data_IF_980800978405
#
_entry.id   IF_980800978405
#
_cell.length_a   1.000
_cell.length_b   1.000
_cell.length_c   1.000
_cell.angle_alpha   90.00
_cell.angle_beta   90.00
_cell.angle_gamma   90.00
#
_symmetry.space_group_name_H-M   'P 1'
#
loop_
_entity.id
_entity.type
_entity.pdbx_description
1 polymer ?
#
# COMPACT_ATOMS: atom_id res chain seq x y z
N UNK A 1 -28.42 21.20 -12.06
CA UNK A 1 -27.41 20.29 -12.53
C UNK A 1 -27.27 19.92 -10.83
N UNK A 2 -27.27 18.21 -10.45
CA UNK A 2 -26.99 17.69 -9.11
C UNK A 2 -25.66 16.80 -8.82
N UNK A 3 -24.66 17.92 -8.25
CA UNK A 3 -24.32 17.16 -8.04
C UNK A 3 -23.98 16.24 -6.92
N UNK A 4 -23.42 14.71 -7.65
CA UNK A 4 -23.45 13.70 -6.81
C UNK A 4 -22.25 13.96 -5.23
N UNK A 5 -23.25 13.12 -4.54
CA UNK A 5 -22.28 13.09 -3.16
C UNK A 5 -20.82 12.90 -3.59
N UNK A 6 -20.04 13.90 -3.16
CA UNK A 6 -18.37 13.79 -3.04
C UNK A 6 -18.29 12.72 -2.06
N UNK A 7 -18.57 12.12 -1.32
CA UNK A 7 -18.62 10.99 -0.19
C UNK A 7 -18.74 9.71 -0.40
N UNK A 8 -19.26 9.26 -2.03
CA UNK A 8 -19.82 7.82 -2.16
C UNK A 8 -18.43 7.53 -3.36
N UNK A 9 -17.93 8.67 -3.71
CA UNK A 9 -16.50 8.37 -4.22
C UNK A 9 -15.60 7.79 -3.73
N UNK A 10 -15.11 8.85 -2.26
CA UNK A 10 -13.81 9.05 -1.24
C UNK A 10 -13.89 7.48 -0.53
N UNK A 11 -15.22 7.02 -0.44
CA UNK A 11 -15.48 5.84 0.36
C UNK A 11 -14.88 4.69 -0.55
N UNK A 12 -15.59 4.55 -1.64
CA UNK A 12 -14.82 4.07 -3.13
C UNK A 12 -13.93 3.76 -3.30
N UNK A 13 -13.30 4.90 -3.11
CA UNK A 13 -11.21 5.14 -3.49
C UNK A 13 -10.90 4.42 -1.98
N UNK A 14 -11.20 4.90 -1.27
CA UNK A 14 -10.70 4.17 0.18
C UNK A 14 -10.62 2.49 0.02
N UNK A 15 -11.88 2.55 0.06
CA UNK A 15 -11.92 0.41 -0.42
C UNK A 15 -11.19 -0.12 -1.62
N UNK A 16 -10.74 0.75 -2.23
CA UNK A 16 -9.96 -0.05 -3.49
C UNK A 16 -8.65 0.29 -3.33
N UNK A 17 -8.24 1.43 -2.14
CA UNK A 17 -6.75 1.37 -1.76
C UNK A 17 -7.11 0.17 -0.60
N UNK A 18 -7.72 -0.17 0.58
CA UNK A 18 -7.60 -1.24 1.33
C UNK A 18 -7.50 -2.47 0.57
N UNK A 19 -8.31 -2.91 -0.42
CA UNK A 19 -7.91 -4.22 -1.17
C UNK A 19 -6.31 -4.17 -1.98
N UNK A 20 -5.90 -2.85 -2.10
CA UNK A 20 -4.48 -2.78 -2.80
C UNK A 20 -3.35 -3.07 -1.89
N UNK A 21 -3.98 -2.68 -0.36
CA UNK A 21 -2.77 -2.87 0.61
C UNK A 21 -3.03 -4.59 0.87
N UNK A 22 -3.85 -4.97 0.73
CA UNK A 22 -4.68 -6.46 1.37
C UNK A 22 -3.60 -7.54 0.39
N UNK A 23 -3.66 -6.62 -1.02
CA UNK A 23 -3.15 -7.93 -2.53
C UNK A 23 -1.90 -7.80 -2.01
N UNK A 24 -0.73 -6.30 -1.69
CA UNK A 24 0.20 -6.35 -1.68
C UNK A 24 1.09 -6.75 -0.57
N UNK A 25 0.39 -7.04 0.74
CA UNK A 25 0.58 -7.74 1.53
C UNK A 25 0.87 -9.22 1.35
N UNK A 26 -0.37 -9.55 0.88
CA UNK A 26 -0.47 -11.00 0.48
C UNK A 26 0.22 -11.52 -0.66
N UNK A 27 0.64 -10.88 -1.83
CA UNK A 27 1.77 -11.01 -2.95
C UNK A 27 3.03 -11.21 -2.06
N UNK A 28 3.39 -10.16 -1.14
CA UNK A 28 4.55 -10.31 -0.20
C UNK A 28 5.23 -11.37 0.78
N UNK A 29 3.98 -12.12 0.90
CA UNK A 29 4.08 -13.35 2.14
C UNK A 29 4.57 -14.04 0.85
N UNK A 30 3.82 -14.72 -0.37
CA UNK A 30 3.49 -15.60 -1.26
C UNK A 30 5.17 -15.35 -2.20
N UNK A 31 5.71 -14.26 -1.71
CA UNK A 31 6.85 -14.37 -2.72
C UNK A 31 7.99 -14.59 -1.39
N UNK A 32 8.05 -14.48 0.15
CA UNK A 32 9.09 -14.98 0.80
C UNK A 32 9.24 -16.28 0.91
N UNK A 33 7.42 -17.09 0.53
CA UNK A 33 7.33 -18.35 0.92
C UNK A 33 7.54 -18.82 -0.35
N UNK A 34 7.60 -18.56 -1.45
CA UNK A 34 8.76 -19.12 -2.72
C UNK A 34 10.45 -18.80 -2.24
N UNK A 35 10.47 -18.09 -1.52
CA UNK A 35 11.64 -18.37 -1.41
C UNK A 35 12.48 -18.64 -0.28
N UNK A 36 11.09 -19.13 0.35
CA UNK A 36 12.02 -20.32 1.63
C UNK A 36 11.35 -21.54 1.21
N UNK A 37 11.17 -21.72 0.23
CA UNK A 37 10.97 -23.21 -0.65
C UNK A 37 12.08 -22.98 -1.13
N UNK A 38 12.94 -21.96 -1.54
CA UNK A 38 14.07 -22.44 -2.28
C UNK A 38 14.86 -22.40 -1.53
N UNK A 39 14.97 -21.71 -0.06
CA UNK A 39 16.14 -21.89 0.65
C UNK A 39 16.27 -23.18 1.47
N UNK A 40 17.67 -23.47 1.27
CA UNK A 40 18.01 -24.46 2.44
C UNK A 40 17.71 -24.46 3.98
N UNK A 41 16.57 -25.45 4.32
CA UNK A 41 16.57 -25.06 5.83
C UNK A 41 17.87 -25.50 6.62
N UNK A 42 17.96 -24.49 7.72
CA UNK A 42 19.49 -24.43 8.58
C UNK A 42 19.97 -23.56 7.91
N UNK A 43 19.95 -22.56 6.97
CA UNK A 43 21.08 -21.96 6.40
C UNK A 43 20.22 -20.71 7.42
N UNK A 44 21.46 -20.11 7.31
CA UNK A 44 21.53 -18.10 7.93
C UNK A 44 20.11 -17.44 6.46
N UNK A 45 20.69 -17.76 5.28
CA UNK A 45 19.35 -17.16 4.47
C UNK A 45 18.04 -17.59 4.27
N UNK A 46 18.16 -18.90 4.73
CA UNK A 46 16.50 -19.67 5.20
C UNK A 46 16.21 -18.98 6.50
N UNK A 47 16.99 -18.65 7.57
CA UNK A 47 16.35 -18.27 9.03
C UNK A 47 16.14 -16.83 9.09
N UNK A 48 16.72 -16.31 7.68
CA UNK A 48 16.82 -14.40 7.66
C UNK A 48 15.30 -14.16 6.83
N UNK A 49 15.17 -15.43 5.80
CA UNK A 49 14.05 -15.23 4.69
C UNK A 49 12.87 -15.77 6.16
N UNK A 50 12.61 -16.39 6.78
CA UNK A 50 11.52 -16.78 7.78
C UNK A 50 11.47 -15.27 8.70
N UNK A 51 12.46 -14.99 9.20
CA UNK A 51 12.43 -13.39 9.74
C UNK A 51 11.56 -12.78 8.81
N UNK A 52 11.93 -12.43 7.58
CA UNK A 52 11.04 -11.84 6.84
C UNK A 52 9.58 -11.89 6.89
N UNK A 53 9.52 -13.21 6.73
CA UNK A 53 8.22 -13.34 6.05
C UNK A 53 7.17 -13.31 7.25
N UNK A 54 7.67 -13.70 8.54
CA UNK A 54 6.66 -14.07 9.70
C UNK A 54 6.99 -12.04 10.35
N UNK A 55 7.49 -11.25 9.94
CA UNK A 55 7.77 -9.71 10.11
C UNK A 55 5.98 -9.37 9.04
N UNK A 56 6.09 -9.93 8.13
CA UNK A 56 5.46 -9.07 6.82
C UNK A 56 3.56 -10.19 7.32
N UNK A 57 3.94 -11.18 8.09
CA UNK A 57 2.70 -11.66 8.41
C UNK A 57 1.94 -10.90 9.61
N UNK A 58 2.80 -10.29 10.66
CA UNK A 58 2.55 -9.72 11.21
C UNK A 58 1.80 -8.33 10.99
N UNK A 59 2.63 -7.84 10.12
CA UNK A 59 1.89 -6.69 9.22
C UNK A 59 0.54 -6.74 8.87
N UNK A 60 0.54 -7.77 7.91
CA UNK A 60 -1.16 -8.25 7.39
C UNK A 60 -1.87 -8.11 8.36
N UNK A 61 -1.69 -9.11 9.41
CA UNK A 61 -2.74 -9.36 10.63
C UNK A 61 -3.14 -7.93 11.25
N UNK A 62 -1.95 -7.38 11.55
CA UNK A 62 -2.07 -5.82 12.07
C UNK A 62 -2.88 -4.73 11.48
N UNK A 63 -2.77 -4.81 10.30
CA UNK A 63 -3.63 -4.41 9.02
C UNK A 63 -5.06 -4.73 9.29
N UNK A 64 -5.44 -5.96 8.99
CA UNK A 64 -6.97 -6.17 9.21
C UNK A 64 -7.54 -5.93 10.26
N UNK A 65 -6.59 -6.58 11.47
CA UNK A 65 -7.10 -5.70 12.82
C UNK A 65 -7.44 -4.44 13.22
N UNK A 66 -6.65 -3.65 12.77
CA UNK A 66 -6.26 -2.21 13.09
C UNK A 66 -7.37 -1.41 11.77
N UNK A 67 -6.82 -1.97 10.93
CA UNK A 67 -6.84 -0.68 9.33
C UNK A 67 -5.94 0.53 9.32
N UNK A 68 -4.67 0.07 10.40
CA UNK A 68 -3.94 1.18 10.70
C UNK A 68 -3.06 0.97 9.21
N UNK A 69 -3.10 2.28 8.36
CA UNK A 69 -2.16 2.54 7.21
C UNK A 69 -0.94 3.23 7.86
N UNK A 70 0.18 2.59 8.00
CA UNK A 70 1.56 3.06 8.32
C UNK A 70 2.46 3.80 6.96
N UNK A 71 2.83 4.79 7.30
CA UNK A 71 4.17 5.69 5.20
C UNK A 71 4.43 4.83 4.86
N UNK A 72 5.23 3.21 5.36
CA UNK A 72 6.05 3.02 4.49
C UNK A 72 5.31 2.05 3.76
N UNK A 73 4.12 1.02 4.07
CA UNK A 73 3.13 0.38 3.34
C UNK A 73 2.24 1.31 2.50
N UNK A 74 2.23 1.99 3.03
CA UNK A 74 1.29 3.13 1.62
C UNK A 74 2.42 3.61 0.93
N UNK A 75 3.42 3.88 0.82
CA UNK A 75 4.27 4.18 -0.24
C UNK A 75 4.59 2.68 -1.40
N UNK A 76 5.11 1.97 -0.02
CA UNK A 76 4.67 0.76 -1.12
C UNK A 76 3.99 0.13 -2.12
N UNK A 77 2.60 0.73 -2.15
CA UNK A 77 1.55 0.12 -2.33
C UNK A 77 1.22 1.28 -3.24
N UNK A 78 1.70 2.57 -3.15
CA UNK A 78 1.40 3.85 -4.53
C UNK A 78 2.60 3.15 -5.26
N UNK A 79 3.56 2.75 -5.49
CA UNK A 79 4.96 2.69 -5.87
C UNK A 79 4.65 1.49 -6.71
N UNK A 80 3.80 0.37 -6.16
CA UNK A 80 3.03 -0.81 -6.96
C UNK A 80 2.14 -0.32 -8.02
N UNK A 81 1.50 0.23 -7.27
CA UNK A 81 -0.10 0.96 -8.36
C UNK A 81 1.04 1.54 -9.43
N UNK A 82 1.63 2.41 -9.56
CA UNK A 82 2.59 3.14 -10.71
C UNK A 82 3.60 2.20 -11.29
N UNK A 83 3.91 0.62 -10.62
CA UNK A 83 4.40 0.00 -11.40
C UNK A 83 3.91 -1.21 -12.24
N UNK A 84 2.45 -1.68 -11.75
CA UNK A 84 1.31 -2.50 -12.14
C UNK A 84 0.86 -1.48 -13.50
N UNK A 85 0.91 -0.25 -13.52
CA UNK A 85 0.43 0.66 -14.55
C UNK A 85 1.31 0.63 -15.70
N UNK A 86 2.58 0.61 -15.20
CA UNK A 86 3.72 0.54 -16.63
C UNK A 86 3.60 -0.73 -17.05
N UNK A 87 2.81 -1.66 -16.16
CA UNK A 87 3.02 -2.69 -17.04
C UNK A 87 1.66 -3.50 -17.67
N UNK A 88 0.95 -2.56 -17.67
CA UNK A 88 -0.64 -2.48 -17.83
C UNK A 88 -1.39 -3.64 -17.43
N UNK A 89 -1.29 -3.58 -16.03
CA UNK A 89 -1.65 -4.88 -15.22
C UNK A 89 -2.90 -3.86 -14.40
N UNK A 90 -2.93 -2.38 -14.67
CA UNK A 90 -3.85 -1.81 -13.96
C UNK A 90 -3.92 -0.35 -15.02
N UNK A 91 -5.58 0.16 -14.76
CA UNK A 91 -5.14 1.56 -15.73
C UNK A 91 -5.06 2.93 -14.94
N UNK A 92 -4.91 3.98 -15.38
CA UNK A 92 -4.48 5.38 -14.66
C UNK A 92 -5.69 5.71 -13.60
N UNK A 93 -6.81 5.42 -14.16
CA UNK A 93 -8.59 5.64 -13.09
C UNK A 93 -7.92 5.14 -11.83
N UNK A 94 -7.42 3.64 -11.85
CA UNK A 94 -7.30 2.79 -10.85
C UNK A 94 -6.05 2.99 -9.91
N UNK A 95 -5.27 3.25 -10.53
CA UNK A 95 -3.77 3.96 -9.88
C UNK A 95 -4.27 5.29 -9.09
N UNK A 96 -4.76 6.00 -9.69
CA UNK A 96 -4.89 7.22 -9.22
C UNK A 96 -6.89 7.26 -8.26
N UNK A 97 -7.47 6.24 -7.93
CA UNK A 97 -8.06 6.07 -7.05
C UNK A 97 -7.49 4.90 -6.02
N UNK A 98 -6.46 4.39 -6.40
CA UNK A 98 -5.56 3.93 -4.88
C UNK A 98 -5.31 4.90 -4.43
N UNK A 99 -4.30 5.91 -5.11
CA UNK A 99 -3.49 6.73 -4.21
C UNK A 99 -4.50 7.96 -3.78
N UNK A 100 -5.74 7.95 -3.83
CA UNK A 100 -6.59 9.05 -3.20
C UNK A 100 -7.15 8.48 -2.20
N UNK A 101 -7.13 7.01 -2.35
CA UNK A 101 -7.61 5.94 -1.29
C UNK A 101 -6.71 6.13 -0.36
N UNK A 102 -5.42 5.76 -0.48
CA UNK A 102 -4.52 5.83 0.50
C UNK A 102 -4.24 7.23 1.61
N UNK A 103 -4.50 8.30 0.74
CA UNK A 103 -4.84 9.70 1.25
C UNK A 103 -5.69 9.76 1.94
N UNK A 104 -6.84 9.04 1.83
CA UNK A 104 -8.32 9.08 3.06
C UNK A 104 -7.88 7.98 3.84
N UNK A 105 -7.19 7.10 3.81
CA UNK A 105 -6.89 6.06 4.74
C UNK A 105 -5.77 7.06 5.96
N UNK A 106 -5.82 8.39 5.62
CA UNK A 106 -4.69 9.01 6.36
C UNK A 106 -2.99 9.10 6.33
N UNK A 107 -2.66 8.25 5.08
CA UNK A 107 -1.51 8.78 4.26
C UNK A 107 -0.83 9.96 4.04
N UNK A 108 0.10 10.26 4.44
CA UNK A 108 0.59 12.11 4.42
C UNK A 108 2.22 11.84 3.57
N UNK A 109 2.37 11.70 2.35
CA UNK A 109 3.50 11.47 1.88
C UNK A 109 4.22 12.81 1.98
N UNK A 110 5.53 12.46 2.61
CA UNK A 110 6.26 13.84 2.88
C UNK A 110 6.84 14.33 1.64
N UNK A 111 6.06 15.49 0.95
CA UNK A 111 6.24 16.46 -0.20
C UNK A 111 4.73 16.99 -0.33
N UNK A 112 3.76 16.49 0.51
CA UNK A 112 2.35 17.48 0.29
C UNK A 112 2.61 18.50 1.16
N UNK A 113 3.81 19.36 1.92
CA UNK A 113 4.14 20.20 2.23
C UNK A 113 4.30 21.77 1.47
N UNK A 114 3.61 22.09 0.33
CA UNK A 114 3.68 22.97 -0.64
C UNK A 114 2.70 24.05 -1.46
N UNK A 115 2.55 24.43 -0.01
CA UNK A 115 2.44 25.76 -0.68
C UNK A 115 2.59 26.27 0.40
N UNK A 116 3.92 27.55 0.54
CA UNK A 116 4.69 28.35 1.43
C UNK A 116 3.56 29.74 1.55
N UNK A 117 3.56 29.80 2.82
CA UNK A 117 2.41 30.89 3.66
C UNK A 117 3.53 31.98 3.37
N UNK A 118 3.94 32.80 1.60
CA UNK A 118 4.36 34.14 1.56
C UNK A 118 3.87 34.56 3.04
N UNK A 119 4.87 35.40 3.45
CA UNK A 119 4.55 35.94 4.90
C UNK A 119 5.24 37.32 4.96
N UNK A 120 5.72 37.82 5.03
CA UNK A 120 6.34 39.44 4.59
C UNK A 120 6.97 40.01 3.39
N UNK A 121 6.86 40.69 3.07
CA UNK A 121 7.08 42.29 3.54
C UNK A 121 5.73 43.40 2.64
#
# INVERSE_FOLDING_TARGET
MSEKPQGGRDASDADLAREAVDVHLSRRLSEWEGQLSAATEGTHEYEETLGYRNAEESRLRAWRETGHLDNDLALAVDQRARADLKMDAVDEARREAIHRGLLALGWAPEGGGGEARVTGA
#
